data_IF_401394836546
#
_entry.id   IF_401394836546
#
_cell.length_a   1.000
_cell.length_b   1.000
_cell.length_c   1.000
_cell.angle_alpha   90.00
_cell.angle_beta   90.00
_cell.angle_gamma   90.00
#
_symmetry.space_group_name_H-M   'P 1'
#
loop_
_entity.id
_entity.type
_entity.pdbx_description
1 polymer ?
#
# COMPACT_ATOMS: atom_id res chain seq x y z
N UNK A 1 -4.63 3.79 41.47
CA UNK A 1 -4.74 2.93 40.74
C UNK A 1 -3.64 3.38 39.05
N UNK A 2 -2.40 2.49 39.25
CA UNK A 2 -1.37 2.82 38.20
C UNK A 2 -1.38 2.31 36.65
N UNK A 3 -2.70 2.54 36.10
CA UNK A 3 -3.21 1.67 34.97
C UNK A 3 -3.44 2.23 33.48
N UNK A 4 -3.12 3.76 33.54
CA UNK A 4 -3.39 4.19 32.13
C UNK A 4 -2.30 5.03 31.34
N UNK A 5 -1.28 4.83 31.47
CA UNK A 5 -0.06 5.38 30.52
C UNK A 5 0.44 4.00 29.87
N UNK A 6 0.39 3.17 30.13
CA UNK A 6 0.97 2.13 29.41
C UNK A 6 -0.09 2.24 27.63
N UNK A 7 -0.81 2.61 27.56
CA UNK A 7 -1.64 2.58 25.91
C UNK A 7 -0.34 3.17 25.09
N UNK A 8 0.11 4.53 25.06
CA UNK A 8 0.65 4.80 24.23
C UNK A 8 1.78 4.70 23.34
N UNK A 9 1.78 3.43 23.65
CA UNK A 9 3.39 2.36 23.03
C UNK A 9 3.19 1.69 22.15
N UNK A 10 2.14 1.15 22.09
CA UNK A 10 1.30 0.15 21.01
C UNK A 10 1.01 0.94 20.01
N UNK A 11 1.99 -0.02 19.02
CA UNK A 11 2.13 0.14 17.40
C UNK A 11 1.12 -0.99 16.82
N UNK A 12 -0.08 -0.73 16.36
CA UNK A 12 -1.01 -1.64 15.52
C UNK A 12 -1.24 -1.66 14.12
N UNK A 13 -0.33 -2.58 13.25
CA UNK A 13 -0.39 -2.22 11.76
C UNK A 13 -1.30 -3.16 10.88
N UNK A 14 -2.34 -3.16 10.01
CA UNK A 14 -2.81 -3.84 9.44
C UNK A 14 -2.29 -3.76 7.76
N UNK A 15 -2.12 -4.98 7.22
CA UNK A 15 -1.35 -4.98 6.31
C UNK A 15 -2.47 -5.66 4.68
N UNK A 16 -3.50 -4.87 4.19
CA UNK A 16 -4.39 -5.27 3.22
C UNK A 16 -3.46 -6.31 1.84
N UNK A 17 -3.75 -7.13 1.55
CA UNK A 17 -3.27 -8.18 0.94
C UNK A 17 -3.77 -9.08 -0.27
N UNK A 18 -3.93 -9.11 -1.51
CA UNK A 18 -4.50 -10.13 -2.23
C UNK A 18 -4.53 -11.07 -1.63
N UNK A 19 -3.53 -12.19 -1.22
CA UNK A 19 -3.24 -13.36 -0.83
C UNK A 19 -3.57 -13.09 0.75
N UNK A 20 -3.34 -12.82 1.73
CA UNK A 20 -3.43 -12.63 3.09
C UNK A 20 -3.30 -10.95 3.58
N UNK A 21 -4.58 -11.10 4.50
CA UNK A 21 -4.86 -9.68 5.39
C UNK A 21 -3.73 -9.99 6.73
N UNK A 22 -2.75 -9.35 7.12
CA UNK A 22 -2.03 -9.40 8.31
C UNK A 22 -2.22 -8.94 9.08
N UNK A 23 -2.47 -8.45 10.64
CA UNK A 23 -2.50 -7.66 11.84
C UNK A 23 -1.04 -7.93 12.22
N UNK A 24 -0.47 -6.54 12.46
CA UNK A 24 1.00 -6.84 13.35
C UNK A 24 0.83 -6.10 14.33
N UNK A 25 1.27 -6.37 15.75
CA UNK A 25 1.32 -5.91 17.03
C UNK A 25 2.83 -5.80 17.19
N UNK A 26 3.16 -4.43 17.68
CA UNK A 26 4.41 -3.97 18.63
C UNK A 26 4.68 -2.99 19.79
N UNK A 27 5.48 -3.26 20.15
CA UNK A 27 5.82 -1.87 20.94
C UNK A 27 7.11 -0.97 20.71
N UNK A 28 6.91 0.11 21.02
CA UNK A 28 8.27 1.40 21.30
C UNK A 28 8.67 1.03 22.18
N UNK A 29 10.29 0.99 22.02
CA UNK A 29 10.88 0.65 22.86
C UNK A 29 11.13 2.29 23.89
N UNK A 30 10.69 2.82 24.97
CA UNK A 30 11.08 4.17 25.64
C UNK A 30 12.28 4.66 25.59
N UNK A 31 13.39 3.75 25.44
CA UNK A 31 14.61 4.22 25.55
C UNK A 31 15.60 4.33 24.41
N UNK A 32 15.01 3.56 23.42
CA UNK A 32 14.84 3.65 21.79
C UNK A 32 14.10 3.89 20.86
N UNK A 33 13.52 5.34 20.55
CA UNK A 33 12.55 5.45 19.51
C UNK A 33 12.40 4.81 18.67
N UNK A 34 14.10 4.85 17.99
CA UNK A 34 13.94 4.08 16.62
C UNK A 34 13.31 1.83 17.03
N UNK A 35 13.31 1.74 17.75
CA UNK A 35 13.58 0.53 17.82
C UNK A 35 11.95 -0.24 18.46
N UNK A 36 11.59 -0.92 17.62
CA UNK A 36 9.97 -1.73 17.89
C UNK A 36 9.90 -3.58 17.94
N UNK A 37 9.70 -3.49 19.13
CA UNK A 37 9.53 -5.02 19.26
C UNK A 37 8.40 -5.57 18.71
N UNK A 38 8.15 -6.44 18.30
CA UNK A 38 7.50 -6.99 17.74
C UNK A 38 6.58 -8.23 18.87
N UNK A 39 5.47 -8.14 19.52
CA UNK A 39 4.84 -8.99 20.55
C UNK A 39 3.77 -9.82 19.55
N UNK A 40 3.54 -9.67 18.50
CA UNK A 40 2.57 -10.80 17.61
C UNK A 40 2.04 -10.27 16.60
N UNK A 41 1.54 -11.22 16.07
CA UNK A 41 0.77 -10.88 14.82
C UNK A 41 -0.69 -11.72 14.53
N UNK A 42 -1.68 -11.60 13.72
CA UNK A 42 -2.48 -12.47 13.30
C UNK A 42 -2.71 -12.26 11.86
N UNK A 43 -2.04 -13.58 10.64
CA UNK A 43 -2.54 -14.11 9.76
C UNK A 43 -4.14 -14.32 9.19
N UNK A 44 -5.12 -13.83 8.18
CA UNK A 44 -5.94 -14.52 7.96
C UNK A 44 -5.52 -14.54 6.35
N UNK A 45 -6.16 -15.36 5.39
CA UNK A 45 -6.09 -15.58 3.93
C UNK A 45 -6.69 -14.53 3.65
N UNK A 46 -6.83 -13.71 2.73
CA UNK A 46 -7.74 -12.65 2.41
C UNK A 46 -8.90 -13.26 1.24
N UNK A 47 -9.87 -12.70 1.53
CA UNK A 47 -11.02 -12.75 0.64
C UNK A 47 -11.78 -11.35 0.70
N UNK A 48 -12.24 -11.64 -1.04
CA UNK A 48 -12.68 -9.91 -1.41
C UNK A 48 -11.96 -8.74 -1.46
N UNK A 49 -10.49 -9.22 -2.09
CA UNK A 49 -9.34 -8.36 -1.98
C UNK A 49 -8.77 -9.20 -3.51
N UNK A 50 -8.62 -8.36 -4.81
CA UNK A 50 -8.42 -8.83 -5.54
C UNK A 50 -7.50 -7.18 -6.31
N UNK A 51 -6.44 -8.68 -6.91
CA UNK A 51 -5.33 -7.10 -7.30
C UNK A 51 -5.19 -5.63 -6.25
N UNK A 52 -4.63 -6.21 -5.33
CA UNK A 52 -5.07 -5.40 -4.73
C UNK A 52 -5.97 -4.44 -3.80
N UNK A 53 -6.77 -4.48 -4.60
CA UNK A 53 -8.27 -3.58 -4.41
C UNK A 53 -9.34 -4.23 -3.68
N UNK A 54 -9.79 -3.71 -3.02
CA UNK A 54 -10.87 -4.16 -2.05
C UNK A 54 -12.31 -4.38 -3.44
N UNK A 55 -12.73 -6.31 -3.68
CA UNK A 55 -13.79 -6.39 -4.65
C UNK A 55 -14.83 -6.45 -4.17
N UNK A 56 -14.73 -6.91 -2.61
CA UNK A 56 -16.20 -7.35 -2.24
C UNK A 56 -15.50 -6.79 -0.21
N UNK A 57 -16.79 -5.95 0.17
CA UNK A 57 -16.77 -5.38 1.44
C UNK A 57 -17.07 -6.29 2.62
N UNK A 58 -18.02 -7.18 2.29
CA UNK A 58 -18.41 -8.27 3.40
C UNK A 58 -16.92 -9.07 3.42
N UNK A 59 -16.46 -9.72 2.51
CA UNK A 59 -15.36 -10.72 2.53
C UNK A 59 -14.55 -9.67 2.55
N UNK A 60 -13.61 -9.02 2.48
CA UNK A 60 -12.85 -7.82 2.71
C UNK A 60 -12.99 -7.97 3.93
N UNK A 61 -14.40 -7.62 5.04
CA UNK A 61 -14.21 -6.55 6.73
C UNK A 61 -14.23 -8.26 7.55
N UNK A 62 -14.25 -9.46 6.76
CA UNK A 62 -14.55 -11.06 7.21
C UNK A 62 -12.86 -11.45 7.29
N UNK A 63 -12.02 -10.95 6.40
CA UNK A 63 -10.48 -11.42 6.84
C UNK A 63 -9.88 -10.45 7.46
N UNK A 64 -10.16 -8.89 7.84
CA UNK A 64 -10.11 -8.22 8.67
C UNK A 64 -10.39 -8.45 10.19
N UNK A 65 -11.46 -8.98 10.19
CA UNK A 65 -11.73 -9.51 11.63
C UNK A 65 -10.94 -10.65 12.00
N UNK A 66 -10.34 -11.87 11.45
CA UNK A 66 -10.07 -12.83 11.05
C UNK A 66 -8.22 -12.25 11.99
N UNK A 67 -8.15 -11.19 11.08
CA UNK A 67 -6.81 -11.09 11.09
C UNK A 67 -6.64 -10.34 12.93
N UNK A 68 -7.53 -9.62 13.12
CA UNK A 68 -7.80 -8.97 14.72
C UNK A 68 -7.87 -9.82 15.55
N UNK A 69 -8.34 -10.71 15.82
CA UNK A 69 -9.36 -11.72 16.43
C UNK A 69 -7.80 -12.64 16.83
N UNK A 70 -6.93 -13.05 15.23
CA UNK A 70 -5.94 -14.02 15.84
C UNK A 70 -4.19 -13.17 15.96
N UNK A 71 -4.34 -11.77 15.96
CA UNK A 71 -3.69 -11.05 16.88
C UNK A 71 -4.24 -11.00 18.54
N UNK A 72 -4.95 -10.47 18.32
CA UNK A 72 -6.09 -10.61 19.79
C UNK A 72 -5.31 -11.73 21.00
N UNK A 73 -5.95 -12.86 20.05
CA UNK A 73 -5.33 -14.53 20.53
C UNK A 73 -3.74 -14.71 20.94
N UNK A 74 -3.25 -14.07 19.97
CA UNK A 74 -1.81 -14.50 20.50
C UNK A 74 -0.83 -13.52 21.24
N UNK A 75 -1.34 -12.64 20.87
CA UNK A 75 -1.07 -11.07 22.09
C UNK A 75 -1.55 -11.16 23.57
N UNK A 76 -3.15 -11.63 23.66
CA UNK A 76 -3.48 -11.70 24.91
C UNK A 76 -3.87 -9.85 25.08
N UNK A 77 -3.56 -9.28 24.75
CA UNK A 77 -4.18 -8.06 24.74
C UNK A 77 -5.24 -7.61 23.91
N UNK A 78 -5.88 -6.91 24.82
CA UNK A 78 -7.16 -6.44 25.18
C UNK A 78 -7.96 -5.85 24.00
N UNK A 79 -9.23 -6.29 23.03
CA UNK A 79 -9.80 -5.71 22.19
C UNK A 79 -9.55 -4.01 21.86
N UNK A 80 -9.86 -3.47 23.11
CA UNK A 80 -9.98 -1.87 23.33
C UNK A 80 -8.81 -1.17 22.30
N UNK A 81 -7.30 -1.81 23.23
CA UNK A 81 -6.01 -1.91 22.74
C UNK A 81 -5.33 -1.95 21.65
N UNK A 82 -6.08 -3.12 20.78
CA UNK A 82 -5.76 -3.23 19.68
C UNK A 82 -6.43 -2.31 18.07
N UNK A 83 -7.89 -1.56 18.49
CA UNK A 83 -8.40 -1.42 17.90
C UNK A 83 -7.87 0.30 16.78
N UNK A 84 -6.98 0.85 17.02
CA UNK A 84 -6.15 2.09 16.70
C UNK A 84 -5.38 1.48 15.56
N UNK A 85 -5.18 1.40 14.47
CA UNK A 85 -4.48 1.07 13.49
C UNK A 85 -3.93 1.44 12.22
N UNK A 86 -2.56 1.50 11.95
CA UNK A 86 -2.25 1.87 10.89
C UNK A 86 -2.17 0.52 9.59
N UNK A 87 -2.96 1.52 8.71
CA UNK A 87 -3.40 0.25 7.44
C UNK A 87 -2.50 1.04 6.07
N UNK A 88 -2.10 -0.45 5.87
CA UNK A 88 -1.15 -0.61 4.37
C UNK A 88 -2.25 -0.74 3.24
N UNK A 89 -2.41 -0.62 2.43
CA UNK A 89 -3.13 -0.88 1.63
C UNK A 89 -3.10 -0.31 -0.14
N UNK A 90 -3.69 -0.86 -0.92
CA UNK A 90 -3.12 -0.52 -2.31
C UNK A 90 -3.78 -0.08 -2.96
N UNK A 91 -3.55 0.91 -4.07
CA UNK A 91 -4.39 1.26 -4.97
C UNK A 91 -3.80 1.41 -6.38
N UNK A 92 -4.78 0.86 -7.31
CA UNK A 92 -4.44 1.29 -8.97
C UNK A 92 -4.18 2.69 -9.30
N UNK A 93 -4.01 3.03 -10.39
CA UNK A 93 -4.13 4.37 -11.32
C UNK A 93 -3.34 5.35 -10.24
N UNK A 94 -2.22 5.08 -9.56
CA UNK A 94 -1.29 5.77 -8.91
C UNK A 94 -0.90 7.07 -9.76
N UNK A 95 -0.58 7.73 -9.23
CA UNK A 95 -0.22 9.49 -9.45
C UNK A 95 0.56 10.06 -9.04
N UNK A 96 1.83 10.35 -9.63
CA UNK A 96 3.05 11.02 -8.72
C UNK A 96 2.79 12.37 -9.60
N UNK A 97 3.06 14.07 -8.74
CA UNK A 97 2.82 15.11 -9.52
C UNK A 97 3.77 15.65 -8.49
N UNK A 98 4.45 16.72 -9.13
CA UNK A 98 5.51 17.65 -8.46
C UNK A 98 5.02 19.14 -8.52
N UNK A 99 4.77 19.66 -7.36
CA UNK A 99 4.83 21.05 -6.98
C UNK A 99 5.82 21.49 -6.22
N UNK A 100 6.25 23.31 -6.28
CA UNK A 100 6.60 23.70 -5.96
C UNK A 100 6.23 24.93 -5.22
N UNK A 101 6.99 25.19 -3.65
CA UNK A 101 6.67 26.06 -3.03
C UNK A 101 8.01 27.32 -2.68
N UNK A 102 7.85 28.15 -2.48
CA UNK A 102 8.53 29.14 -2.13
C UNK A 102 8.07 30.18 -1.72
N UNK A 103 9.35 30.72 -0.47
CA UNK A 103 8.75 31.83 0.62
C UNK A 103 9.97 33.02 1.01
N UNK A 104 9.98 33.75 1.01
CA UNK A 104 10.86 34.79 1.85
C UNK A 104 11.27 34.60 3.01
N UNK A 105 11.92 34.40 3.52
CA UNK A 105 12.72 34.52 5.17
C UNK A 105 12.57 35.95 5.53
N UNK A 106 13.03 36.65 4.76
CA UNK A 106 13.29 38.22 5.66
C UNK A 106 13.58 39.11 4.81
N UNK A 107 13.40 39.92 4.44
CA UNK A 107 13.68 41.64 3.67
C UNK A 107 15.17 41.21 2.85
N UNK A 108 15.71 42.73 3.77
CA UNK A 108 17.38 42.58 2.89
C UNK A 108 18.47 41.66 4.30
N UNK A 109 18.05 41.02 5.14
CA UNK A 109 18.64 40.50 6.21
C UNK A 109 18.39 39.09 5.89
N UNK A 110 19.65 37.92 5.87
CA UNK A 110 19.26 36.48 5.97
C UNK A 110 18.57 36.13 7.22
N UNK A 111 18.07 35.25 7.71
CA UNK A 111 17.13 34.62 8.89
C UNK A 111 17.10 33.39 9.20
N UNK A 112 16.58 32.67 10.38
CA UNK A 112 17.36 31.14 10.35
C UNK A 112 15.61 30.78 9.69
N UNK A 113 15.75 29.88 9.21
CA UNK A 113 14.74 28.97 8.88
C UNK A 113 13.93 28.52 10.32
N UNK A 114 12.81 29.00 10.68
CA UNK A 114 11.87 28.50 11.82
C UNK A 114 10.61 27.71 11.39
N UNK A 115 10.51 26.55 12.25
CA UNK A 115 9.50 25.58 12.11
C UNK A 115 8.38 26.45 11.65
N UNK A 116 7.79 27.56 11.57
CA UNK A 116 6.78 28.34 10.89
C UNK A 116 7.06 28.47 9.57
N UNK A 117 8.32 29.18 9.37
CA UNK A 117 8.68 29.19 7.57
C UNK A 117 8.95 27.71 7.29
N UNK A 118 9.04 26.62 7.58
CA UNK A 118 9.31 25.41 6.76
C UNK A 118 7.62 24.90 7.01
N UNK A 119 7.07 24.86 7.82
CA UNK A 119 5.59 24.99 7.66
C UNK A 119 4.96 26.01 6.50
N UNK A 120 5.27 26.94 6.43
CA UNK A 120 4.44 28.27 5.60
C UNK A 120 4.87 27.31 3.70
N UNK A 121 6.38 26.92 3.68
CA UNK A 121 7.22 27.01 2.24
C UNK A 121 6.26 25.64 1.83
N UNK A 122 6.15 24.73 2.47
CA UNK A 122 5.55 23.00 2.49
C UNK A 122 3.93 23.56 2.28
N UNK A 123 3.48 24.58 2.85
CA UNK A 123 1.70 25.10 2.75
C UNK A 123 1.56 26.04 1.43
N UNK A 124 2.31 26.47 1.08
CA UNK A 124 2.71 27.11 -0.70
C UNK A 124 2.99 26.27 -1.58
N UNK A 125 3.67 25.32 -1.15
CA UNK A 125 3.44 23.88 -2.13
C UNK A 125 2.12 23.19 -2.38
N UNK A 126 1.97 22.80 -1.26
CA UNK A 126 0.41 22.29 -1.17
C UNK A 126 -0.53 23.04 -1.70
N UNK A 127 -0.80 24.34 -1.71
CA UNK A 127 -1.68 24.97 -2.91
C UNK A 127 -1.90 24.80 -4.14
N UNK A 128 -0.15 24.71 -4.14
CA UNK A 128 -0.04 24.09 -5.91
C UNK A 128 -0.93 22.60 -6.22
N UNK A 129 -1.10 21.74 -5.72
CA UNK A 129 -1.73 20.42 -5.93
C UNK A 129 -2.84 20.61 -6.48
N UNK A 130 -3.05 19.94 -7.43
CA UNK A 130 -4.15 20.25 -8.26
C UNK A 130 -5.21 19.12 -7.72
N UNK A 131 -6.41 19.48 -7.55
CA UNK A 131 -7.55 19.28 -6.62
C UNK A 131 -8.22 18.42 -7.69
N UNK A 132 -8.55 17.52 -7.94
CA UNK A 132 -9.01 16.62 -8.76
C UNK A 132 -10.13 15.93 -7.74
N UNK A 133 -11.40 16.36 -8.24
CA UNK A 133 -12.88 15.94 -7.14
C UNK A 133 -13.09 13.96 -7.54
N UNK A 134 -12.15 13.76 -7.39
CA UNK A 134 -12.43 12.08 -7.58
C UNK A 134 -10.94 11.66 -7.27
N UNK A 135 -9.60 12.04 -7.15
CA UNK A 135 -8.55 11.70 -6.51
C UNK A 135 -8.18 12.18 -4.98
N UNK A 136 -7.87 10.90 -4.31
CA UNK A 136 -7.23 11.54 -2.93
C UNK A 136 -5.79 11.76 -2.79
N UNK A 137 -5.38 12.35 -2.37
CA UNK A 137 -3.98 12.38 -1.99
C UNK A 137 -3.66 12.11 -0.65
N UNK A 138 -2.79 10.96 -0.59
CA UNK A 138 -2.63 10.63 0.67
C UNK A 138 -1.03 10.55 0.98
N UNK A 139 -0.02 10.79 0.28
CA UNK A 139 0.85 11.28 1.29
C UNK A 139 1.95 12.83 -0.25
N UNK A 140 2.56 13.67 0.96
CA UNK A 140 3.02 14.76 0.25
C UNK A 140 4.51 14.31 0.71
N UNK A 141 5.31 14.35 0.26
CA UNK A 141 6.86 13.85 0.22
C UNK A 141 7.55 15.45 0.07
N UNK A 142 8.46 16.20 0.74
CA UNK A 142 9.40 16.34 0.30
C UNK A 142 10.84 16.02 -0.28
N UNK A 143 10.66 16.41 -1.46
CA UNK A 143 12.25 15.70 -1.98
C UNK A 143 13.39 16.52 -2.14
N UNK A 144 13.16 18.06 -2.21
CA UNK A 144 14.02 18.67 -2.00
C UNK A 144 13.95 19.76 -1.62
N UNK A 145 14.72 20.42 -0.97
CA UNK A 145 14.70 21.62 -0.28
C UNK A 145 15.52 22.52 -0.78
N UNK A 146 15.81 23.55 -0.60
CA UNK A 146 16.55 24.73 -1.60
C UNK A 146 16.69 26.20 -0.49
N UNK A 147 17.89 26.59 -0.04
CA UNK A 147 18.29 27.98 0.47
C UNK A 147 19.12 28.91 0.25
N UNK A 148 18.61 29.82 -0.63
CA UNK A 148 19.23 31.04 -1.82
C UNK A 148 19.62 30.02 -2.95
N UNK A 149 19.02 29.07 -3.46
CA UNK A 149 19.51 28.40 -4.69
C UNK A 149 20.52 27.23 -4.25
N UNK A 150 20.61 27.00 -3.12
CA UNK A 150 21.50 25.70 -2.98
C UNK A 150 21.13 24.52 -1.75
N UNK A 151 21.15 23.31 -2.43
CA UNK A 151 20.34 22.63 -2.04
C UNK A 151 20.57 22.25 -0.63
N UNK A 152 20.04 21.49 0.27
CA UNK A 152 20.14 21.33 1.66
C UNK A 152 19.00 20.40 1.54
N UNK A 153 19.82 19.47 2.93
CA UNK A 153 18.78 18.58 3.27
C UNK A 153 18.09 18.69 4.47
N UNK A 154 18.37 19.42 5.50
CA UNK A 154 17.72 19.74 6.48
C UNK A 154 17.72 21.64 6.73
N UNK A 155 16.75 22.46 5.87
CA UNK A 155 16.92 24.14 6.19
C UNK A 155 16.67 24.09 7.75
N UNK A 156 16.22 23.48 8.56
CA UNK A 156 15.98 24.30 9.63
C UNK A 156 17.15 24.51 10.46
N UNK A 157 16.81 25.72 11.20
CA UNK A 157 17.71 26.14 11.91
C UNK A 157 19.12 27.26 11.09
N UNK A 158 19.00 26.93 9.77
CA UNK A 158 20.05 27.30 8.45
C UNK A 158 19.76 29.03 8.63
N UNK A 159 20.50 29.67 8.04
CA UNK A 159 20.27 30.87 7.63
C UNK A 159 19.84 31.42 6.19
N UNK A 160 19.14 31.89 5.60
CA UNK A 160 18.99 32.64 4.53
C UNK A 160 17.63 33.43 4.24
N UNK A 161 18.06 33.76 2.97
CA UNK A 161 16.79 34.86 2.84
C UNK A 161 15.68 34.19 1.87
N UNK A 162 16.12 33.10 1.00
CA UNK A 162 14.29 32.63 0.24
C UNK A 162 14.62 31.23 0.55
N UNK A 163 13.30 30.18 1.20
CA UNK A 163 13.50 28.57 0.84
C UNK A 163 12.03 28.17 0.00
N UNK A 164 12.59 27.06 -0.66
CA UNK A 164 12.06 26.61 -1.70
C UNK A 164 11.52 25.40 -1.28
N UNK A 165 10.49 24.80 -1.62
CA UNK A 165 10.27 23.08 -1.61
C UNK A 165 10.12 22.61 -2.78
N UNK A 166 10.02 21.54 -2.98
CA UNK A 166 9.76 20.40 -3.95
C UNK A 166 8.65 19.79 -3.18
N UNK A 167 7.71 19.40 -3.68
CA UNK A 167 7.06 18.21 -2.86
C UNK A 167 6.50 17.15 -3.87
N UNK A 168 6.20 15.95 -3.63
CA UNK A 168 5.90 14.86 -4.61
C UNK A 168 4.59 14.52 -3.95
N UNK A 169 3.40 14.52 -4.64
CA UNK A 169 2.18 14.15 -4.12
C UNK A 169 2.19 12.77 -4.79
N UNK A 170 1.25 12.25 -4.10
CA UNK A 170 0.66 10.39 -4.61
C UNK A 170 -0.44 10.35 -4.09
N UNK A 171 -1.34 10.26 -5.62
CA UNK A 171 -2.71 10.39 -5.25
C UNK A 171 -3.44 9.50 -6.38
N UNK A 172 -4.40 9.21 -5.91
CA UNK A 172 -5.16 7.82 -6.99
C UNK A 172 -6.73 7.85 -6.82
N UNK A 173 -7.20 7.61 -7.20
CA UNK A 173 -8.89 7.29 -7.21
C UNK A 173 -9.50 7.23 -5.67
N UNK A 174 -10.18 8.00 -5.26
CA UNK A 174 -11.00 8.10 -3.98
C UNK A 174 -11.69 7.23 -3.78
N UNK A 175 -12.25 6.47 -4.25
CA UNK A 175 -12.75 5.34 -3.67
C UNK A 175 -12.35 4.00 -3.77
N UNK A 176 -10.67 3.96 -3.67
CA UNK A 176 -9.99 2.89 -3.12
C UNK A 176 -9.80 3.08 -1.35
N UNK A 177 -10.29 4.53 -0.80
CA UNK A 177 -9.70 5.08 0.10
C UNK A 177 -11.32 4.76 1.37
N UNK A 178 -12.37 5.09 -0.06
CA UNK A 178 -13.93 4.92 0.75
C UNK A 178 -13.94 3.71 0.85
N UNK A 179 -13.24 2.61 -0.09
CA UNK A 179 -13.59 1.25 0.45
C UNK A 179 -12.89 0.43 1.42
N UNK A 180 -11.43 1.09 1.55
CA UNK A 180 -10.86 0.86 3.05
C UNK A 180 -11.31 0.95 4.35
N UNK A 181 -11.63 2.60 3.87
CA UNK A 181 -12.64 3.25 5.79
C UNK A 181 -13.40 2.33 5.54
N UNK A 182 -14.34 2.20 4.57
CA UNK A 182 -15.95 1.30 5.00
C UNK A 182 -15.32 0.16 5.44
N UNK A 183 -14.17 -0.90 5.14
CA UNK A 183 -13.76 -2.46 5.28
C UNK A 183 -13.10 -2.11 6.86
N UNK A 184 -12.38 -0.99 7.26
CA UNK A 184 -11.58 -1.56 8.84
C UNK A 184 -12.82 -0.85 9.67
N UNK A 185 -13.70 0.47 9.83
CA UNK A 185 -14.81 0.60 10.39
C UNK A 185 -15.47 -0.29 10.61
N UNK A 186 -16.00 -1.04 9.52
CA UNK A 186 -17.02 -1.94 9.42
C UNK A 186 -16.41 -3.19 10.32
N UNK A 187 -15.39 -3.39 10.17
CA UNK A 187 -14.69 -4.51 11.70
C UNK A 187 -14.39 -4.07 12.81
N UNK A 188 -14.93 -2.67 13.22
CA UNK A 188 -15.08 -2.04 14.57
C UNK A 188 -13.71 -1.44 14.85
N UNK A 189 -12.54 -1.54 13.75
CA UNK A 189 -11.43 -0.96 14.13
C UNK A 189 -11.63 0.52 13.60
N UNK A 190 -10.60 1.95 14.12
CA UNK A 190 -10.04 2.91 13.97
C UNK A 190 -8.82 3.30 13.11
N UNK A 191 -8.76 4.10 12.27
CA UNK A 191 -7.87 4.31 11.52
C UNK A 191 -7.14 5.76 12.27
N UNK A 192 -5.59 4.73 12.90
CA UNK A 192 -5.06 6.13 12.89
C UNK A 192 -3.84 6.55 11.79
N UNK A 193 -4.15 5.72 10.98
CA UNK A 193 -3.15 6.45 9.64
C UNK A 193 -3.10 5.80 8.92
N UNK A 194 -3.25 5.63 7.30
CA UNK A 194 -3.19 5.31 5.99
C UNK A 194 -1.70 5.09 5.59
N UNK A 195 -1.03 3.97 4.65
CA UNK A 195 0.20 4.22 3.94
C UNK A 195 -0.20 3.65 2.95
N UNK A 196 0.57 3.70 1.61
CA UNK A 196 0.61 2.90 0.73
C UNK A 196 1.34 1.90 0.44
N UNK A 197 0.53 0.83 -0.21
CA UNK A 197 1.33 -0.58 0.16
C UNK A 197 2.51 -0.88 -0.56
N UNK A 198 2.88 -0.19 -2.00
CA UNK A 198 4.17 -0.08 -2.30
C UNK A 198 5.13 0.64 -1.16
N UNK A 199 4.81 1.53 -0.84
CA UNK A 199 5.47 2.67 0.49
C UNK A 199 5.94 2.07 1.43
N UNK A 200 5.09 1.09 2.20
CA UNK A 200 5.62 0.33 3.46
C UNK A 200 6.24 -0.70 2.90
N UNK A 201 5.84 -1.36 1.69
CA UNK A 201 6.79 -2.51 1.50
C UNK A 201 8.35 -1.63 1.00
N UNK A 202 8.44 -1.24 0.58
CA UNK A 202 10.09 -0.06 0.50
C UNK A 202 10.96 0.13 1.93
N UNK A 203 9.77 0.67 2.84
CA UNK A 203 10.43 1.12 3.84
C UNK A 203 10.66 -0.05 4.81
N UNK A 204 10.19 -1.34 4.76
CA UNK A 204 10.46 -2.32 5.55
C UNK A 204 11.73 -2.82 4.36
N UNK A 205 12.25 -3.01 3.10
CA UNK A 205 12.73 -3.91 2.63
C UNK A 205 14.02 -2.65 1.88
N UNK A 206 14.40 -1.27 1.93
CA UNK A 206 15.46 -0.76 1.50
C UNK A 206 16.14 -0.11 3.05
N UNK A 207 17.25 -0.12 2.58
CA UNK A 207 18.22 0.67 3.97
C UNK A 207 18.24 2.04 3.60
N UNK A 208 18.67 2.55 4.35
CA UNK A 208 18.84 4.20 4.58
C UNK A 208 19.88 4.90 3.70
N UNK A 209 20.99 4.41 3.43
CA UNK A 209 22.34 4.57 2.47
C UNK A 209 21.46 4.26 0.61
N UNK A 210 21.04 3.06 0.38
CA UNK A 210 20.32 2.79 -0.21
C UNK A 210 19.59 3.69 -0.57
N UNK A 211 18.33 4.42 -0.05
CA UNK A 211 17.60 5.38 -0.51
C UNK A 211 18.47 6.59 -0.41
N UNK A 212 19.55 6.79 -0.07
CA UNK A 212 20.39 8.04 -0.47
C UNK A 212 20.96 8.28 -1.14
N UNK A 213 21.64 6.91 -2.24
CA UNK A 213 22.31 6.74 -2.99
C UNK A 213 21.61 7.05 -4.46
N UNK A 214 20.23 6.39 -3.91
CA UNK A 214 19.15 6.29 -5.19
C UNK A 214 19.07 5.14 -5.23
N UNK A 215 17.14 4.49 -5.66
CA UNK A 215 17.56 3.05 -5.56
C UNK A 215 16.33 2.80 -6.32
N UNK A 216 15.40 1.86 -6.81
CA UNK A 216 14.58 1.55 -7.32
C UNK A 216 14.12 0.05 -6.28
N UNK A 217 12.75 0.44 -6.04
CA UNK A 217 12.40 -0.86 -4.60
C UNK A 217 11.48 -1.38 -5.53
N UNK A 218 11.63 -2.72 -6.19
CA UNK A 218 10.45 -3.10 -6.53
C UNK A 218 10.11 -4.42 -5.83
N UNK A 219 8.51 -4.51 -5.19
CA UNK A 219 7.74 -5.78 -4.57
C UNK A 219 6.79 -6.21 -5.11
N UNK A 220 7.05 -7.73 -5.45
CA UNK A 220 6.26 -8.93 -6.16
C UNK A 220 5.02 -9.19 -4.99
N UNK A 221 4.29 -8.83 -4.99
CA UNK A 221 3.38 -9.43 -4.13
C UNK A 221 2.28 -10.18 -4.75
N UNK A 222 1.26 -10.71 -4.30
CA UNK A 222 0.41 -12.03 -4.50
C UNK A 222 -0.64 -11.52 -5.52
N UNK A 223 -1.00 -10.40 -5.65
CA UNK A 223 -2.15 -9.40 -6.87
C UNK A 223 -1.35 -8.21 -7.40
N UNK A 224 -0.78 -7.58 -7.06
CA UNK A 224 0.37 -6.68 -7.17
C UNK A 224 1.83 -6.78 -7.35
N UNK A 225 2.26 -5.48 -8.28
CA UNK A 225 3.70 -5.28 -7.99
C UNK A 225 3.78 -4.10 -7.52
N UNK A 226 4.55 -3.60 -6.86
CA UNK A 226 5.15 -2.19 -5.94
C UNK A 226 5.89 -2.05 -7.06
N UNK A 227 6.31 -0.48 -7.28
CA UNK A 227 7.23 0.20 -7.35
C UNK A 227 7.66 1.53 -6.86
N UNK A 228 8.80 1.94 -6.05
CA UNK A 228 9.15 2.95 -5.65
C UNK A 228 10.62 3.44 -5.46
N UNK A 229 10.87 4.70 -6.19
CA UNK A 229 12.22 5.25 -6.74
C UNK A 229 12.16 6.02 -5.93
N UNK A 230 14.31 6.18 -5.49
CA UNK A 230 13.95 7.19 -4.10
C UNK A 230 15.65 7.63 -4.91
N UNK A 231 15.14 8.79 -4.69
CA UNK A 231 16.24 10.14 -4.85
C UNK A 231 17.43 10.97 -3.59
N UNK A 232 18.08 10.86 -2.84
CA UNK A 232 18.79 11.69 -1.88
C UNK A 232 17.53 11.47 -0.72
N UNK A 233 17.29 10.16 -0.16
CA UNK A 233 16.63 9.34 0.92
C UNK A 233 15.27 9.54 0.61
N UNK A 234 14.54 10.18 -0.33
CA UNK A 234 13.24 10.39 -0.05
C UNK A 234 12.47 9.97 -1.79
N UNK A 235 11.12 9.32 -1.31
CA UNK A 235 10.53 8.87 -2.45
C UNK A 235 9.92 9.36 -2.91
N UNK A 236 10.11 9.37 -4.41
CA UNK A 236 9.68 10.79 -5.45
C UNK A 236 8.81 10.15 -6.52
N UNK A 237 8.71 8.50 -6.45
CA UNK A 237 7.60 7.78 -7.50
C UNK A 237 7.31 6.59 -6.69
N UNK A 238 5.60 6.48 -6.54
CA UNK A 238 4.97 5.81 -6.29
C UNK A 238 4.37 5.07 -7.51
N UNK A 239 4.78 3.65 -7.52
CA UNK A 239 3.70 3.03 -8.65
C UNK A 239 3.20 1.94 -8.26
N UNK A 240 1.58 0.61 -8.75
CA UNK A 240 1.36 0.25 -8.66
C UNK A 240 0.87 -0.61 -9.87
N UNK A 241 1.70 -1.97 -10.61
CA UNK A 241 1.16 -2.49 -11.45
C UNK A 241 0.20 -3.56 -11.28
N UNK A 242 -1.00 -4.00 -11.34
CA UNK A 242 -2.06 -4.84 -11.24
C UNK A 242 -1.70 -6.78 -11.54
N UNK A 243 -0.62 -7.28 -11.48
CA UNK A 243 0.17 -8.37 -12.18
C UNK A 243 0.88 -8.86 -11.14
N UNK A 244 0.34 -10.11 -10.40
CA UNK A 244 1.96 -10.40 -9.14
C UNK A 244 1.74 -12.34 -8.96
N UNK A 245 1.83 -12.97 -7.95
CA UNK A 245 1.69 -14.04 -7.67
C UNK A 245 0.73 -14.84 -8.10
N UNK A 246 -0.50 -14.11 -7.89
CA UNK A 246 -1.70 -14.74 -8.48
C UNK A 246 -2.06 -14.79 -9.73
N UNK A 247 -1.38 -14.44 -10.82
CA UNK A 247 -1.32 -14.45 -12.22
C UNK A 247 -0.25 -15.97 -12.52
N UNK A 248 0.63 -15.88 -11.97
CA UNK A 248 1.43 -17.06 -11.57
C UNK A 248 0.58 -18.58 -11.32
N UNK A 249 -0.38 -18.26 -10.33
CA UNK A 249 -1.19 -19.72 -9.79
C UNK A 249 -2.31 -19.54 -10.34
N UNK A 250 -2.75 -18.65 -11.36
CA UNK A 250 -4.00 -18.62 -12.43
C UNK A 250 -3.34 -19.71 -13.88
N UNK A 251 -2.09 -19.16 -14.61
CA UNK A 251 -1.35 -19.71 -15.52
C UNK A 251 -1.56 -21.71 -15.23
N UNK A 252 -0.31 -21.86 -14.14
CA UNK A 252 -0.50 -23.11 -13.64
C UNK A 252 -1.92 -23.96 -13.57
N UNK A 253 -2.95 -23.48 -13.30
CA UNK A 253 -4.04 -24.06 -13.22
C UNK A 253 -4.31 -23.94 -14.32
N UNK A 254 -4.30 -23.17 -15.19
CA UNK A 254 -4.78 -23.39 -17.09
C UNK A 254 -4.05 -24.24 -17.47
N UNK A 255 -2.68 -24.13 -17.63
CA UNK A 255 -1.15 -24.81 -18.57
C UNK A 255 -1.43 -26.70 -17.65
N UNK A 256 -1.44 -26.43 -16.25
CA UNK A 256 -1.25 -28.22 -16.06
C UNK A 256 -2.69 -28.69 -16.23
N UNK A 257 -3.89 -28.04 -16.46
CA UNK A 257 -5.32 -28.70 -16.01
C UNK A 257 -5.18 -29.21 -14.49
N UNK A 258 -4.85 -28.23 -13.52
CA UNK A 258 -5.09 -28.17 -12.00
C UNK A 258 -5.95 -27.16 -11.56
N UNK A 259 -6.73 -27.72 -10.19
CA UNK A 259 -7.18 -26.78 -9.71
C UNK A 259 -6.46 -25.30 -9.18
N UNK A 260 -7.40 -24.87 -8.75
CA UNK A 260 -6.24 -23.09 -8.53
C UNK A 260 -5.76 -23.64 -6.90
N UNK A 261 -6.31 -24.13 -5.88
CA UNK A 261 -5.77 -24.70 -4.71
C UNK A 261 -4.56 -26.13 -5.02
N UNK A 262 -4.55 -26.73 -5.74
CA UNK A 262 -3.41 -27.21 -6.23
C UNK A 262 -1.75 -26.51 -7.17
N UNK A 263 -2.61 -25.67 -7.62
CA UNK A 263 -1.37 -25.11 -8.42
C UNK A 263 -0.90 -24.04 -7.74
N UNK A 264 -1.59 -23.42 -6.50
CA UNK A 264 -0.93 -22.20 -4.93
C UNK A 264 -0.11 -23.64 -4.17
N UNK A 265 -0.53 -24.94 -4.40
CA UNK A 265 0.04 -25.54 -3.60
C UNK A 265 1.81 -26.17 -4.31
N UNK A 266 1.33 -26.12 -5.41
CA UNK A 266 2.62 -26.32 -6.80
C UNK A 266 3.45 -24.99 -6.12
N UNK A 267 2.64 -24.14 -6.85
CA UNK A 267 3.76 -22.75 -6.75
C UNK A 267 4.80 -22.81 -5.48
N UNK A 268 4.06 -23.22 -4.43
CA UNK A 268 5.09 -22.53 -2.81
C UNK A 268 6.00 -24.01 -2.98
N UNK A 269 5.57 -25.62 -3.57
CA UNK A 269 7.01 -26.38 -3.51
C UNK A 269 7.58 -26.75 -4.49
N UNK A 270 7.50 -26.28 -5.83
CA UNK A 270 8.04 -26.23 -7.07
C UNK A 270 9.69 -26.31 -7.01
N UNK A 271 10.16 -25.03 -6.35
CA UNK A 271 11.38 -24.86 -5.45
C UNK A 271 12.09 -25.80 -4.82
N UNK A 272 11.48 -26.35 -3.75
CA UNK A 272 11.74 -26.64 -2.48
C UNK A 272 11.87 -28.29 -2.59
N UNK A 273 11.08 -28.81 -2.78
CA UNK A 273 11.33 -30.06 -3.35
C UNK A 273 11.57 -31.31 -4.41
N UNK A 274 11.86 -32.13 -3.91
CA UNK A 274 12.80 -32.72 -5.62
C UNK A 274 11.88 -32.85 -6.51
N UNK A 275 12.70 -32.69 -7.87
CA UNK A 275 11.84 -32.99 -9.09
C UNK A 275 11.17 -34.14 -9.00
N UNK A 276 11.80 -35.24 -8.60
CA UNK A 276 11.65 -36.51 -8.97
C UNK A 276 10.31 -36.89 -8.57
N UNK A 277 10.11 -36.51 -7.21
CA UNK A 277 8.72 -36.68 -6.71
C UNK A 277 7.42 -35.64 -6.96
N UNK A 278 8.02 -34.63 -7.52
CA UNK A 278 6.79 -34.37 -7.99
C UNK A 278 6.86 -34.85 -9.73
N UNK A 279 7.68 -35.61 -10.45
CA UNK A 279 7.28 -35.99 -11.50
C UNK A 279 6.46 -37.16 -11.03
N UNK A 280 6.85 -38.20 -10.04
CA UNK A 280 6.02 -39.00 -9.36
C UNK A 280 4.52 -39.10 -9.18
N UNK A 281 4.24 -37.45 -8.53
CA UNK A 281 3.13 -37.07 -8.48
C UNK A 281 2.32 -36.67 -9.85
N UNK A 282 2.63 -36.75 -11.56
CA UNK A 282 2.49 -36.56 -12.42
C UNK A 282 2.34 -35.21 -12.65
N UNK A 283 2.98 -34.20 -11.83
CA UNK A 283 3.23 -32.90 -12.62
C UNK A 283 4.21 -32.52 -13.50
N UNK A 284 3.80 -31.88 -14.61
CA UNK A 284 5.05 -31.77 -15.79
C UNK A 284 6.09 -30.62 -15.32
N UNK A 285 6.73 -30.98 -14.34
CA UNK A 285 8.08 -29.62 -14.10
C UNK A 285 8.62 -28.54 -14.17
N UNK A 286 9.14 -29.33 -15.94
CA UNK A 286 9.58 -28.47 -17.18
C UNK A 286 8.26 -27.24 -17.26
N UNK A 287 7.60 -27.86 -17.66
CA UNK A 287 6.30 -26.95 -18.25
C UNK A 287 5.98 -26.05 -16.77
N UNK A 288 5.76 -26.76 -15.96
CA UNK A 288 5.70 -25.74 -14.82
C UNK A 288 6.85 -24.30 -14.30
N UNK A 289 8.13 -24.50 -14.62
CA UNK A 289 8.82 -23.84 -15.02
C UNK A 289 8.68 -23.01 -16.05
N UNK A 290 8.20 -23.28 -17.18
CA UNK A 290 8.33 -22.75 -18.24
C UNK A 290 7.13 -21.58 -17.73
N UNK A 291 5.79 -22.23 -17.56
CA UNK A 291 4.92 -20.89 -17.24
C UNK A 291 5.24 -19.94 -16.06
N UNK A 292 6.10 -20.73 -15.17
CA UNK A 292 6.83 -19.47 -13.95
C UNK A 292 7.26 -18.35 -14.65
N UNK A 293 8.33 -18.83 -15.68
CA UNK A 293 9.08 -18.00 -16.11
C UNK A 293 8.75 -16.89 -17.13
N UNK A 294 7.89 -17.33 -17.77
CA UNK A 294 6.92 -16.48 -18.76
C UNK A 294 6.12 -15.43 -18.33
N UNK A 295 5.61 -15.63 -17.22
CA UNK A 295 4.78 -14.70 -16.57
C UNK A 295 5.39 -13.48 -15.51
N UNK A 296 7.03 -13.87 -15.34
CA UNK A 296 7.71 -13.14 -14.86
C UNK A 296 8.70 -12.23 -16.07
N UNK A 297 9.02 -13.06 -17.39
CA UNK A 297 9.37 -12.52 -17.91
C UNK A 297 8.33 -11.57 -18.82
N UNK A 298 7.13 -11.46 -18.62
CA UNK A 298 6.10 -10.40 -19.48
C UNK A 298 5.93 -9.68 -18.15
N UNK A 299 5.70 -9.77 -16.66
CA UNK A 299 5.86 -8.57 -15.79
C UNK A 299 7.27 -7.57 -15.91
N UNK A 300 8.59 -8.39 -15.88
CA UNK A 300 9.64 -7.45 -15.51
C UNK A 300 9.77 -6.86 -17.74
N UNK A 301 9.87 -7.47 -18.37
CA UNK A 301 10.15 -7.15 -19.84
C UNK A 301 9.40 -6.44 -20.34
N UNK A 302 7.77 -6.47 -19.69
CA UNK A 302 6.86 -5.32 -20.77
C UNK A 302 6.31 -4.26 -19.80
N UNK A 303 5.76 -4.82 -18.53
CA UNK A 303 5.27 -3.82 -17.32
C UNK A 303 6.03 -3.25 -16.59
N UNK A 304 7.05 -3.60 -16.01
CA UNK A 304 8.11 -3.00 -15.12
C UNK A 304 8.80 -2.51 -15.96
N UNK A 305 9.14 -2.78 -16.95
CA UNK A 305 10.39 -1.84 -17.57
C UNK A 305 9.59 -0.75 -18.30
N UNK A 306 8.16 -0.78 -19.01
CA UNK A 306 7.69 0.57 -19.40
C UNK A 306 7.58 1.38 -18.18
N UNK A 307 7.49 0.58 -17.01
CA UNK A 307 6.96 1.65 -16.08
C UNK A 307 8.10 2.59 -15.35
N UNK A 308 9.46 1.86 -16.04
CA UNK A 308 10.31 2.62 -15.59
C UNK A 308 11.15 3.15 -17.03
N UNK A 309 10.85 2.98 -18.48
CA UNK A 309 11.23 3.71 -19.41
C UNK A 309 12.25 5.42 -19.50
N UNK A 310 11.35 5.77 -18.29
CA UNK A 310 12.17 7.19 -18.04
C UNK A 310 13.36 7.26 -17.18
N UNK A 311 13.48 6.27 -16.48
CA UNK A 311 14.40 5.67 -15.47
C UNK A 311 16.27 5.65 -16.42
N UNK A 312 16.79 5.97 -15.65
CA UNK A 312 18.04 6.35 -16.54
C UNK A 312 18.90 5.60 -14.92
N UNK A 313 19.72 4.29 -15.73
CA UNK A 313 19.93 3.19 -14.07
C UNK A 313 21.22 3.94 -14.16
N UNK A 314 22.20 5.08 -14.56
CA UNK A 314 23.24 5.98 -13.64
C UNK A 314 22.65 6.67 -12.75
N UNK A 315 20.95 7.09 -12.55
CA UNK A 315 20.47 7.87 -11.64
C UNK A 315 20.40 6.83 -10.22
N UNK A 316 20.37 5.49 -10.27
CA UNK A 316 19.97 5.16 -9.38
C UNK A 316 21.47 3.95 -8.94
N UNK A 317 22.42 4.57 -8.32
CA UNK A 317 23.54 3.92 -8.07
C UNK A 317 23.21 2.67 -6.92
N UNK A 318 22.33 2.84 -6.47
CA UNK A 318 21.52 1.69 -5.13
C UNK A 318 21.46 0.49 -5.67
N UNK A 319 20.55 0.32 -7.65
CA UNK A 319 20.60 -0.47 -7.61
C UNK A 319 18.54 -0.64 -7.72
N UNK A 320 18.45 -2.06 -7.72
CA UNK A 320 17.15 -2.39 -7.52
C UNK A 320 17.28 -3.23 -6.05
N UNK A 321 16.25 -3.26 -5.42
CA UNK A 321 15.82 -4.12 -3.85
C UNK A 321 14.50 -4.42 -4.66
N UNK A 322 14.50 -6.05 -4.63
CA UNK A 322 13.62 -6.71 -5.05
C UNK A 322 12.69 -7.59 -3.81
N UNK A 323 11.62 -7.92 -3.32
CA UNK A 323 11.10 -8.34 -2.49
C UNK A 323 9.99 -8.85 -3.03
N UNK A 324 8.71 -9.59 -1.72
CA UNK A 324 7.44 -9.52 -2.02
C UNK A 324 7.34 -11.26 -2.11
N UNK A 325 6.39 -11.80 -2.12
CA UNK A 325 6.53 -13.70 -1.75
C UNK A 325 7.07 -14.27 -3.25
N UNK A 326 7.10 -13.71 -4.30
CA UNK A 326 7.78 -13.97 -5.30
C UNK A 326 8.98 -13.96 -5.51
N UNK A 327 9.54 -13.14 -4.69
CA UNK A 327 11.29 -12.73 -5.15
C UNK A 327 12.21 -13.89 -4.60
N UNK A 328 11.26 -14.90 -4.00
CA UNK A 328 11.56 -16.54 -3.34
C UNK A 328 11.98 -17.43 -4.85
N UNK A 329 11.45 -17.18 -6.06
CA UNK A 329 11.71 -17.76 -7.12
C UNK A 329 13.58 -17.68 -7.50
N UNK A 330 14.06 -18.85 -8.04
CA UNK A 330 15.28 -18.97 -8.17
C UNK A 330 15.76 -18.08 -9.42
N UNK A 331 16.77 -17.38 -9.61
CA UNK A 331 17.03 -16.59 -10.65
C UNK A 331 15.89 -15.42 -11.19
N UNK A 332 15.24 -15.13 -10.52
CA UNK A 332 14.40 -13.78 -10.71
C UNK A 332 15.09 -12.60 -10.65
N UNK A 333 16.04 -12.39 -9.98
CA UNK A 333 17.62 -11.09 -9.89
C UNK A 333 17.93 -11.16 -10.93
N UNK A 334 18.50 -12.20 -11.36
CA UNK A 334 18.96 -12.30 -12.42
C UNK A 334 18.66 -11.98 -13.77
N UNK A 335 17.14 -12.31 -14.03
CA UNK A 335 16.53 -12.46 -14.94
C UNK A 335 15.88 -10.68 -14.85
N UNK A 336 15.19 -9.87 -13.53
CA UNK A 336 15.57 -8.87 -13.62
C UNK A 336 16.47 -7.79 -13.83
N UNK A 337 17.57 -8.26 -13.28
CA UNK A 337 18.85 -7.53 -13.75
C UNK A 337 19.23 -7.32 -15.14
N UNK A 338 19.31 -8.69 -15.46
CA UNK A 338 19.47 -8.52 -17.15
C UNK A 338 18.47 -7.58 -18.02
N UNK A 339 17.07 -7.78 -17.61
CA UNK A 339 16.04 -7.33 -18.50
C UNK A 339 16.14 -5.34 -18.56
N UNK A 340 17.00 -4.90 -16.84
CA UNK A 340 16.68 -3.53 -16.63
C UNK A 340 18.15 -3.18 -16.44
N UNK A 341 19.18 -3.99 -16.63
CA UNK A 341 20.49 -3.31 -17.06
C UNK A 341 21.29 -3.11 -15.44
N UNK A 342 20.64 -3.63 -14.12
CA UNK A 342 20.95 -2.83 -13.00
C UNK A 342 21.25 -3.50 -12.57
N UNK A 343 21.60 -3.95 -11.36
CA UNK A 343 22.53 -4.72 -9.97
C UNK A 343 20.97 -4.69 -9.16
N UNK A 344 20.97 -6.13 -8.85
CA UNK A 344 19.55 -6.51 -8.28
C UNK A 344 19.91 -6.82 -6.75
N UNK A 345 19.95 -6.41 -5.64
CA UNK A 345 19.65 -6.88 -4.45
C UNK A 345 18.29 -7.34 -3.54
N UNK A 346 18.35 -8.80 -3.72
CA UNK A 346 16.92 -9.62 -2.90
C UNK A 346 17.04 -9.49 -1.76
N UNK A 347 16.05 -9.14 -1.23
CA UNK A 347 15.49 -8.88 0.42
C UNK A 347 15.83 -10.62 0.79
N UNK A 348 15.92 -10.93 1.52
CA UNK A 348 16.42 -12.20 2.67
C UNK A 348 15.20 -11.73 3.86
N UNK A 349 15.07 -10.59 4.25
CA UNK A 349 14.63 -10.35 5.81
C UNK A 349 14.60 -8.67 5.65
N UNK A 350 12.91 -8.24 6.05
CA UNK A 350 12.79 -7.39 6.65
C UNK A 350 14.15 -6.25 7.54
N UNK A 351 13.69 -5.22 7.15
CA UNK A 351 14.75 -4.24 8.20
C UNK A 351 14.82 -4.42 9.32
N UNK A 352 13.57 -4.56 10.19
CA UNK A 352 13.09 -4.88 11.24
C UNK A 352 13.56 -6.07 12.00
N UNK A 353 13.83 -7.14 13.05
CA UNK A 353 13.52 -7.96 13.45
C UNK A 353 12.48 -8.37 13.71
N UNK A 354 11.87 -9.47 12.77
CA UNK A 354 10.11 -10.27 12.63
C UNK A 354 10.15 -11.48 13.49
N UNK A 355 9.47 -12.18 13.95
CA UNK A 355 9.21 -13.29 14.76
C UNK A 355 9.55 -14.07 13.44
N UNK A 356 9.60 -15.53 14.16
CA UNK A 356 10.12 -16.64 12.59
C UNK A 356 8.23 -16.65 12.67
N UNK A 357 8.44 -16.48 10.79
CA UNK A 357 6.73 -16.87 10.06
C UNK A 357 6.51 -15.17 9.32
N UNK A 358 7.27 -14.38 9.80
CA UNK A 358 7.39 -12.89 9.29
C UNK A 358 8.23 -12.88 9.02
N UNK A 359 9.50 -13.22 9.05
CA UNK A 359 10.94 -12.95 8.99
C UNK A 359 11.45 -12.84 7.40
N UNK A 360 10.44 -13.16 6.46
CA UNK A 360 10.58 -12.98 5.21
C UNK A 360 10.07 -12.31 4.37
N UNK A 361 11.18 -12.04 2.88
CA UNK A 361 10.91 -10.79 2.52
C UNK A 361 9.03 -10.68 1.76
N UNK A 362 8.31 -11.66 2.00
CA UNK A 362 7.13 -11.69 1.72
C UNK A 362 6.14 -10.59 2.89
N UNK A 363 7.09 -10.17 3.80
CA UNK A 363 6.28 -9.56 5.35
C UNK A 363 6.94 -7.96 5.13
N UNK A 364 7.89 -7.52 4.50
CA UNK A 364 8.60 -6.42 4.24
C UNK A 364 7.72 -5.55 4.95
N UNK A 365 5.85 -5.27 4.44
CA UNK A 365 4.92 -4.48 4.45
C UNK A 365 5.16 -4.19 5.63
N UNK A 366 5.00 -5.15 6.64
CA UNK A 366 4.81 -4.85 7.90
C UNK A 366 5.85 -4.34 8.76
N UNK A 367 7.06 -4.95 8.58
CA UNK A 367 7.69 -4.09 8.89
C UNK A 367 8.14 -2.50 8.66
N UNK A 368 7.65 -2.19 7.17
CA UNK A 368 7.64 -1.05 6.73
C UNK A 368 6.54 -0.47 7.36
N UNK A 369 5.15 -0.67 7.92
CA UNK A 369 4.15 0.25 8.51
C UNK A 369 5.14 0.51 9.84
N UNK A 370 5.63 -0.43 10.34
CA UNK A 370 6.34 -0.04 11.39
C UNK A 370 7.52 0.95 11.45
N UNK A 371 8.64 1.20 10.17
CA UNK A 371 9.36 2.33 10.31
C UNK A 371 8.36 3.21 9.69
N UNK A 372 7.01 2.86 8.71
CA UNK A 372 6.59 3.99 8.42
C UNK A 372 6.21 5.01 10.10
N UNK A 373 5.39 4.43 11.04
CA UNK A 373 4.93 4.79 12.30
C UNK A 373 6.22 5.49 12.33
N UNK A 374 7.29 4.96 12.63
CA UNK A 374 8.68 5.58 13.95
C UNK A 374 9.33 6.63 13.01
N UNK A 375 9.11 6.79 11.89
CA UNK A 375 9.96 8.09 10.97
C UNK A 375 8.84 9.13 10.95
N UNK A 376 7.37 8.55 10.88
CA UNK A 376 6.38 10.01 11.31
C UNK A 376 6.20 10.08 12.23
N UNK A 377 6.79 9.98 13.59
CA UNK A 377 6.63 10.72 14.79
C UNK A 377 8.49 11.12 14.65
N UNK A 378 9.00 10.68 14.28
CA UNK A 378 10.07 11.71 14.56
C UNK A 378 10.54 12.63 13.28
N UNK A 379 10.09 12.72 12.48
CA UNK A 379 10.23 13.80 11.25
C UNK A 379 8.51 13.54 10.93
N UNK A 380 7.84 14.73 11.07
CA UNK A 380 6.49 14.90 10.59
C UNK A 380 6.39 15.51 9.35
N UNK A 381 7.56 15.66 8.73
CA UNK A 381 7.65 16.25 7.43
C UNK A 381 7.81 14.97 6.23
N UNK A 382 8.74 13.93 6.84
CA UNK A 382 8.60 13.31 6.04
C UNK A 382 7.46 12.10 4.87
N UNK A 383 6.78 12.46 5.84
CA UNK A 383 5.35 12.16 5.23
C UNK A 383 4.09 12.72 5.39
N UNK A 384 4.24 14.10 4.88
CA UNK A 384 3.05 14.86 4.96
C UNK A 384 1.52 14.63 4.48
N UNK A 385 0.85 14.97 5.23
CA UNK A 385 -0.78 13.95 5.21
C UNK A 385 -1.55 15.57 4.44
N UNK A 386 -2.41 14.55 3.31
CA UNK A 386 -3.77 15.46 2.85
C UNK A 386 -3.99 16.21 4.22
N UNK A 387 -4.47 17.51 3.86
CA UNK A 387 -5.65 18.52 4.47
C UNK A 387 -7.29 17.67 3.96
N UNK A 388 -7.54 16.85 2.55
CA UNK A 388 -8.54 16.27 2.61
C UNK A 388 -9.17 15.11 3.69
N UNK A 389 -9.99 15.38 4.23
CA UNK A 389 -10.49 14.85 5.14
C UNK A 389 -11.07 13.57 4.71
N UNK A 390 -10.44 12.58 5.79
CA UNK A 390 -10.31 10.71 4.94
C UNK A 390 -12.41 10.16 4.40
N UNK A 391 -12.40 10.22 3.24
CA UNK A 391 -13.95 9.89 2.56
C UNK A 391 -14.59 9.11 3.56
N UNK A 392 -15.85 9.18 3.67
CA UNK A 392 -16.21 8.01 5.04
C UNK A 392 -16.74 8.45 6.19
N UNK A 393 -15.63 9.62 6.29
CA UNK A 393 -15.46 10.23 8.35
C UNK A 393 -16.66 11.41 8.01
N UNK A 394 -16.76 11.89 7.06
CA UNK A 394 -17.01 13.33 7.31
C UNK A 394 -19.21 12.92 7.14
N UNK A 395 -19.33 12.18 6.64
CA UNK A 395 -20.71 11.37 6.92
C UNK A 395 -21.17 11.53 8.39
N UNK A 396 -20.31 11.30 9.13
CA UNK A 396 -20.41 10.73 10.37
C UNK A 396 -20.94 12.32 11.43
N UNK A 397 -20.47 12.98 11.15
CA UNK A 397 -20.49 14.70 11.69
C UNK A 397 -21.64 15.28 11.12
N UNK A 398 -21.88 15.24 10.11
CA UNK A 398 -22.66 15.99 9.85
C UNK A 398 -24.47 15.13 9.98
N UNK A 399 -24.30 13.93 9.81
CA UNK A 399 -24.88 12.51 9.99
C UNK A 399 -25.61 12.65 11.51
N UNK A 400 -24.63 12.97 12.37
CA UNK A 400 -25.14 13.17 13.95
C UNK A 400 -25.42 14.79 13.89
N UNK A 401 -24.90 15.66 13.31
CA UNK A 401 -25.72 16.89 13.58
C UNK A 401 -26.90 17.15 12.90
N UNK A 402 -27.50 16.18 11.79
CA UNK A 402 -28.59 16.26 11.19
C UNK A 402 -29.63 15.44 11.93
N UNK A 403 -28.90 14.28 13.30
CA UNK A 403 -29.62 12.91 13.82
C UNK A 403 -30.11 14.76 15.03
N UNK A 404 -28.96 15.05 15.43
CA UNK A 404 -29.05 15.89 16.98
C UNK A 404 -30.19 16.82 16.60
N UNK A 405 -30.18 18.16 15.75
CA UNK A 405 -30.69 18.61 15.08
C UNK A 405 -32.25 18.41 15.02
N UNK A 406 -32.54 17.46 14.48
CA UNK A 406 -33.81 15.89 14.41
C UNK A 406 -34.45 15.85 15.50
N UNK A 407 -33.55 15.34 16.59
CA UNK A 407 -34.06 14.92 17.82
C UNK A 407 -34.49 16.10 18.44
N UNK A 408 -33.47 17.21 18.51
CA UNK A 408 -33.97 18.79 18.77
C UNK A 408 -35.03 19.07 18.39
N UNK A 409 -35.19 19.06 17.15
CA UNK A 409 -36.76 19.55 16.22
C UNK A 409 -37.77 18.74 16.72
N UNK A 410 -37.56 17.32 16.99
CA UNK A 410 -38.92 16.55 17.72
C UNK A 410 -39.02 16.59 19.43
N UNK A 411 -37.91 16.82 19.93
CA UNK A 411 -37.89 17.21 21.58
C UNK A 411 -39.10 18.54 21.65
N UNK A 412 -39.06 19.82 20.46
CA UNK A 412 -39.56 20.91 20.62
C UNK A 412 -40.95 20.90 19.75
N UNK A 413 -41.48 20.09 19.15
CA UNK A 413 -42.87 19.78 18.43
C UNK A 413 -43.38 18.84 19.49
N UNK A 414 -42.76 18.04 20.93
CA UNK A 414 -43.58 17.70 21.90
C UNK A 414 -43.21 18.19 22.82
N UNK A 415 -43.62 19.57 22.83
CA UNK A 415 -43.70 20.65 24.12
C UNK A 415 -44.39 21.70 23.60
N UNK A 416 -45.13 21.98 22.59
CA UNK A 416 -46.43 22.51 22.07
C UNK A 416 -47.34 21.42 22.40
N UNK A 417 -48.24 22.59 22.78
CA UNK A 417 -49.56 22.17 23.43
C UNK A 417 -50.48 22.04 22.52
N UNK A 418 -51.45 20.46 22.35
CA UNK A 418 -52.18 20.70 21.66
C UNK A 418 -53.83 21.34 21.08
N UNK A 419 -53.44 22.38 20.30
CA UNK A 419 -55.15 22.44 19.50
C UNK A 419 -55.53 21.83 18.70
N UNK A 420 -56.51 21.32 19.08
CA UNK A 420 -57.67 20.16 18.16
C UNK A 420 -58.03 21.53 17.06
N UNK A 421 -57.87 20.84 15.57
CA UNK A 421 -59.39 21.33 14.58
C UNK A 421 -59.41 19.94 13.76
N UNK A 422 -60.29 19.61 13.52
CA UNK A 422 -60.91 18.40 12.64
C UNK A 422 -60.92 18.91 11.39
N UNK A 423 -59.99 18.71 10.44
CA UNK A 423 -60.42 18.36 8.95
C UNK A 423 -60.42 17.55 7.83
N UNK A 424 -61.27 16.86 6.97
CA UNK A 424 -61.49 15.66 6.32
C UNK A 424 -61.00 15.99 5.20
N UNK A 425 -60.14 15.55 4.42
CA UNK A 425 -60.21 15.17 3.09
C UNK A 425 -58.93 13.98 2.30
N UNK A 426 -59.59 13.19 1.69
CA UNK A 426 -59.76 12.22 0.76
C UNK A 426 -58.38 12.26 0.41
N UNK A 427 -57.64 10.75 0.23
CA UNK A 427 -56.39 9.82 -0.38
C UNK A 427 -56.80 9.55 -1.43
N UNK A 428 -56.12 10.09 -2.41
CA UNK A 428 -55.83 9.16 -4.26
C UNK A 428 -54.54 8.21 -3.67
N UNK A 429 -54.59 7.44 -4.01
CA UNK A 429 -53.47 6.36 -4.56
C UNK A 429 -53.10 6.46 -5.90
N UNK A 430 -51.89 6.91 -5.59
CA UNK A 430 -50.70 6.97 -7.11
C UNK A 430 -49.80 5.61 -6.98
N UNK A 431 -50.54 4.54 -7.83
CA UNK A 431 -48.85 3.68 -7.98
C UNK A 431 -48.34 4.39 -8.61
N UNK A 432 -46.85 3.56 -8.62
CA UNK A 432 -45.66 3.92 -8.76
C UNK A 432 -45.10 2.39 -9.97
N UNK A 433 -44.37 2.47 -10.79
CA UNK A 433 -44.50 1.63 -11.41
C UNK A 433 -43.01 0.57 -11.09
N UNK A 434 -42.47 -0.60 -10.84
CA UNK A 434 -41.17 -0.96 -10.61
C UNK A 434 -40.17 -0.31 -11.57
N UNK A 435 -39.38 -0.40 -11.27
CA UNK A 435 -38.20 -0.42 -12.57
C UNK A 435 -37.73 -1.73 -13.17
N UNK A 436 -37.79 -2.02 -14.35
CA UNK A 436 -36.98 -2.91 -14.92
C UNK A 436 -35.25 -3.00 -15.14
N UNK A 437 -34.85 -4.22 -14.85
CA UNK A 437 -33.62 -4.56 -14.56
C UNK A 437 -33.31 -4.97 -16.01
N UNK A 438 -32.66 -4.31 -16.81
CA UNK A 438 -31.77 -5.00 -17.88
C UNK A 438 -31.02 -5.22 -17.67
N UNK A 439 -30.32 -6.80 -18.11
CA UNK A 439 -29.54 -7.62 -17.59
C UNK A 439 -28.25 -6.91 -18.39
N UNK A 440 -27.09 -6.40 -18.33
CA UNK A 440 -26.11 -5.89 -18.87
C UNK A 440 -25.15 -7.24 -19.68
N UNK A 441 -24.73 -7.64 -20.36
CA UNK A 441 -24.07 -8.80 -20.85
C UNK A 441 -22.67 -8.08 -20.74
N UNK A 442 -22.03 -9.29 -20.16
CA UNK A 442 -20.78 -9.61 -19.84
C UNK A 442 -19.62 -9.23 -21.07
N UNK A 443 -19.42 -8.46 -21.39
CA UNK A 443 -18.30 -8.09 -23.00
C UNK A 443 -17.02 -8.36 -22.17
N UNK A 444 -16.37 -9.76 -22.67
CA UNK A 444 -15.20 -10.48 -23.21
C UNK A 444 -14.04 -9.63 -23.47
N UNK A 445 -13.26 -9.69 -22.44
CA UNK A 445 -11.90 -8.58 -23.02
C UNK A 445 -11.39 -10.41 -23.78
N UNK A 446 -11.19 -10.09 -25.11
CA UNK A 446 -10.76 -10.83 -26.09
C UNK A 446 -9.17 -10.61 -25.71
N UNK A 447 -8.18 -11.67 -25.37
CA UNK A 447 -7.03 -12.01 -24.98
C UNK A 447 -6.37 -12.97 -26.38
N UNK A 448 -6.24 -12.48 -27.61
CA UNK A 448 -5.70 -13.26 -28.64
C UNK A 448 -4.69 -12.28 -29.17
N UNK A 449 -3.44 -12.61 -28.26
CA UNK A 449 -2.09 -12.60 -29.31
C UNK A 449 -0.77 -12.59 -28.55
N UNK A 450 0.57 -12.88 -29.46
CA UNK A 450 0.74 -14.45 -30.21
C UNK A 450 1.66 -15.40 -29.24
N UNK A 451 1.51 -16.57 -29.38
CA UNK A 451 1.96 -18.00 -29.16
C UNK A 451 3.37 -18.35 -29.62
N UNK A 452 3.86 -17.71 -30.85
CA UNK A 452 5.02 -18.19 -31.76
C UNK A 452 6.89 -18.04 -30.74
N UNK A 453 6.68 -16.86 -30.25
CA UNK A 453 8.07 -16.19 -29.78
C UNK A 453 8.46 -16.95 -28.18
N UNK A 454 7.60 -17.50 -27.59
CA UNK A 454 8.23 -17.88 -26.23
C UNK A 454 9.11 -18.90 -26.67
N UNK A 455 9.00 -19.92 -27.53
CA UNK A 455 9.96 -21.12 -27.00
C UNK A 455 11.09 -20.79 -27.66
N UNK A 456 11.63 -20.19 -28.41
CA UNK A 456 12.92 -19.32 -28.84
C UNK A 456 13.82 -18.92 -27.86
N UNK A 457 13.39 -17.89 -27.08
CA UNK A 457 13.61 -17.33 -25.69
C UNK A 457 13.90 -17.50 -24.57
N UNK A 458 12.32 -18.79 -24.30
CA UNK A 458 12.98 -19.88 -23.15
C UNK A 458 14.31 -20.97 -23.45
N UNK A 459 14.77 -21.04 -24.74
CA UNK A 459 15.84 -21.97 -24.92
C UNK A 459 16.79 -21.46 -24.51
N UNK A 460 17.32 -20.43 -24.14
CA UNK A 460 18.69 -19.64 -24.13
C UNK A 460 18.82 -19.23 -22.98
N UNK A 461 17.96 -19.44 -22.15
CA UNK A 461 18.13 -18.85 -20.53
C UNK A 461 17.47 -20.12 -19.65
N UNK A 462 16.64 -21.13 -20.29
CA UNK A 462 16.93 -22.48 -19.64
C UNK A 462 18.17 -22.95 -19.55
N UNK A 463 19.26 -22.92 -20.52
CA UNK A 463 20.57 -23.37 -20.90
C UNK A 463 21.20 -22.56 -20.02
N UNK A 464 20.86 -20.96 -19.17
CA UNK A 464 21.84 -20.55 -18.98
C UNK A 464 21.52 -21.16 -17.07
N UNK A 465 20.36 -21.51 -16.89
CA UNK A 465 19.71 -22.20 -15.68
C UNK A 465 20.29 -23.53 -15.47
N UNK A 466 20.28 -23.95 -16.53
CA UNK A 466 21.30 -25.65 -16.19
C UNK A 466 22.65 -25.59 -16.06
N UNK A 467 23.14 -24.38 -16.60
CA UNK A 467 24.39 -24.60 -16.21
C UNK A 467 24.82 -24.03 -14.59
N UNK A 468 23.97 -23.26 -13.75
CA UNK A 468 24.10 -23.00 -12.62
C UNK A 468 23.59 -23.77 -11.21
N UNK A 469 23.10 -25.27 -11.96
CA UNK A 469 22.59 -26.32 -11.29
C UNK A 469 23.26 -27.26 -11.57
#
# INVERSE_FOLDING_TARGET
MPGDRKSDNLIVGLSLGTTKTTMIVAEKNPDYPDSVHVIGFGPAPSKGIAKGIIVSLPDARQSVMRAYQEAQSITGISAKRLRNVIVAFNALDVQSESTHGMITLGGRESKAVEEDALRNVIDRARDYVPMRSNMYSLHMIPTRYELDGQNVDEPLGMNGSQLDVWLQTVAFPMTYVQNVVSCVQGAGLRIRGLVLKPLASSLGAVYEEEMRAGCISICVGGGTTGIVLYRGGRAFRVMSIPIGGEHIRRDLATVLHMTLGEAEHLKKRIFLANEEDLRSEGVDVDLAYQVIYARLDELFGEYVRNALAECTPQHFPGGIILSGGVSDTPGIDMMLGDILQMPVRKVQEPIYAMPPGLDTAAYVSLAGILKYYAVTERDPYMFIKSDQPLPGLAGDSEERERQEQSRKARKDREREPDYDDNDDNEREEVSRPEPEYEEEDDDGYDDEQPRENIKEMLGGFMDKLKKLF
#
